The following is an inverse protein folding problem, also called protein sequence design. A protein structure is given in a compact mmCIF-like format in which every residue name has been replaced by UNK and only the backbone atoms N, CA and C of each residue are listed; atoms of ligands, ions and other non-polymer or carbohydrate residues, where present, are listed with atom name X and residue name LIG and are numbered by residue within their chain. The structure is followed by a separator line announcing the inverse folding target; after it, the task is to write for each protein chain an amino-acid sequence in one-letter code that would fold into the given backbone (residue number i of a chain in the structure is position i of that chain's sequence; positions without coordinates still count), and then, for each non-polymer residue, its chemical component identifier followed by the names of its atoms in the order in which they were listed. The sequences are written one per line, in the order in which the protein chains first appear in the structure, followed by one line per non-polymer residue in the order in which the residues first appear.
data_IF_846062880644
#
_entry.id   IF_846062880644
#
_cell.length_a   1.000
_cell.length_b   1.000
_cell.length_c   1.000
_cell.angle_alpha   90.00
_cell.angle_beta   90.00
_cell.angle_gamma   90.00
#
_symmetry.space_group_name_H-M   'P 1'
#
loop_
_entity.id
_entity.type
_entity.pdbx_description
1 polymer ?
#
# COMPACT_ATOMS: atom_id res chain seq x y z
N UNK A 1 10.21 13.82 13.13
CA UNK A 1 10.33 15.37 12.28
C UNK A 1 10.17 14.49 11.05
N UNK A 2 9.31 15.04 9.65
CA UNK A 2 9.00 14.86 9.01
C UNK A 2 9.78 15.41 7.88
N UNK A 3 10.93 14.28 7.18
CA UNK A 3 11.80 14.58 6.44
C UNK A 3 10.76 14.44 4.83
N UNK A 4 11.14 15.08 4.07
CA UNK A 4 10.44 15.71 3.17
C UNK A 4 11.00 14.36 2.33
N UNK A 5 9.89 13.54 1.63
CA UNK A 5 10.06 12.31 1.21
C UNK A 5 9.73 12.52 -0.02
N UNK A 6 11.24 12.17 -0.98
CA UNK A 6 11.51 11.97 -2.05
C UNK A 6 11.85 10.26 -2.55
N UNK A 7 11.52 10.64 -3.99
CA UNK A 7 11.99 8.74 -4.37
C UNK A 7 13.09 8.44 -4.00
N UNK A 8 14.06 9.01 -3.92
CA UNK A 8 15.51 8.52 -3.55
C UNK A 8 15.89 8.24 -1.83
N UNK A 9 14.76 9.10 -0.80
CA UNK A 9 14.56 8.97 0.07
C UNK A 9 13.29 8.25 0.78
N UNK A 10 12.87 7.47 0.01
CA UNK A 10 11.62 6.08 0.34
C UNK A 10 12.17 4.92 1.17
N UNK A 11 11.80 4.43 2.50
CA UNK A 11 12.67 3.47 3.24
C UNK A 11 12.07 2.06 2.44
N UNK A 12 13.01 0.89 3.04
CA UNK A 12 13.09 0.07 2.60
C UNK A 12 12.08 -0.88 2.76
N UNK A 13 11.58 -0.83 4.29
CA UNK A 13 10.70 -1.51 4.44
C UNK A 13 9.10 -1.01 4.20
N UNK A 14 8.52 -2.11 4.06
CA UNK A 14 7.33 -2.77 3.24
C UNK A 14 5.93 -2.69 4.35
N UNK A 15 4.80 -1.61 4.08
CA UNK A 15 3.82 -2.16 4.88
C UNK A 15 2.52 -2.84 4.37
N UNK A 16 2.96 -3.27 2.94
CA UNK A 16 2.16 -3.68 1.99
C UNK A 16 2.67 -5.09 2.31
N UNK A 17 2.03 -6.29 2.47
CA UNK A 17 2.33 -8.13 2.29
C UNK A 17 2.22 -8.52 0.93
N UNK A 18 2.89 -8.81 0.24
CA UNK A 18 3.07 -9.54 -1.17
C UNK A 18 1.67 -10.32 -1.26
N UNK A 19 1.37 -11.12 -2.52
CA UNK A 19 0.24 -11.98 -2.31
C UNK A 19 -0.80 -11.19 -3.00
N UNK A 20 -1.15 -9.80 -3.13
CA UNK A 20 -2.32 -8.96 -3.87
C UNK A 20 -2.76 -10.05 -4.87
N UNK A 21 -4.21 -9.75 -4.81
CA UNK A 21 -5.13 -9.65 -6.15
C UNK A 21 -4.93 -8.74 -7.59
N UNK A 22 -3.92 -7.68 -7.23
CA UNK A 22 -3.78 -6.88 -8.46
C UNK A 22 -4.02 -7.51 -9.98
N UNK A 23 -4.27 -6.79 -10.71
CA UNK A 23 -3.94 -6.82 -12.46
C UNK A 23 -2.53 -6.74 -12.21
N UNK A 24 -1.85 -7.36 -13.68
CA UNK A 24 -0.35 -7.04 -13.45
C UNK A 24 -0.57 -6.28 -14.07
N UNK A 25 0.42 -4.73 -13.10
CA UNK A 25 0.90 -3.82 -13.67
C UNK A 25 0.22 -2.79 -12.55
N UNK A 26 -0.92 -3.56 -11.95
CA UNK A 26 -1.94 -2.22 -11.24
C UNK A 26 -1.39 -1.15 -11.05
N UNK A 27 -1.51 0.46 -11.52
CA UNK A 27 -0.93 1.32 -10.98
C UNK A 27 -1.56 1.35 -9.28
N UNK A 28 -2.70 1.08 -9.03
CA UNK A 28 -3.60 1.75 -7.83
C UNK A 28 -2.27 0.37 -6.70
N UNK A 29 -2.22 -0.63 -6.76
CA UNK A 29 -0.87 -1.16 -5.96
C UNK A 29 0.08 -0.73 -5.96
N UNK A 30 0.98 -0.56 -6.78
CA UNK A 30 2.25 0.62 -6.77
C UNK A 30 1.79 1.78 -6.20
N UNK A 31 0.79 2.83 -6.42
CA UNK A 31 0.79 3.62 -5.52
C UNK A 31 0.74 3.38 -3.94
N UNK A 32 -0.35 2.52 -3.53
CA UNK A 32 -0.27 2.20 -2.73
C UNK A 32 0.43 1.75 -1.55
N UNK A 33 1.74 0.86 -2.61
CA UNK A 33 2.89 0.60 -1.79
C UNK A 33 3.50 1.52 -1.22
N UNK A 34 3.86 2.15 -2.24
CA UNK A 34 4.36 3.93 -2.28
C UNK A 34 4.36 4.92 -1.39
N UNK A 35 2.89 5.02 -1.23
CA UNK A 35 2.11 5.79 -0.41
C UNK A 35 2.46 5.47 0.55
N UNK A 36 2.16 3.98 1.16
CA UNK A 36 2.10 3.77 2.50
C UNK A 36 3.56 3.55 3.25
N UNK A 37 4.53 3.57 2.44
CA UNK A 37 6.41 4.28 2.33
C UNK A 37 6.23 5.38 3.09
N UNK A 38 5.95 6.32 2.10
CA UNK A 38 5.93 7.74 3.03
C UNK A 38 4.91 8.11 3.65
N UNK A 39 4.17 7.71 3.97
CA UNK A 39 2.99 7.70 5.14
C UNK A 39 3.79 7.35 6.41
N UNK A 40 4.19 6.05 6.12
CA UNK A 40 4.78 5.53 7.33
C UNK A 40 4.25 4.66 8.57
N UNK A 41 4.24 4.18 9.24
CA UNK A 41 3.73 3.12 10.16
C UNK A 41 2.30 3.66 11.22
N UNK A 42 2.73 5.30 11.19
CA UNK A 42 1.20 5.66 12.15
C UNK A 42 0.60 6.28 10.81
N UNK A 43 -0.16 5.82 10.51
CA UNK A 43 -0.55 5.73 9.19
C UNK A 43 -2.42 5.25 9.39
N UNK A 44 -3.43 5.27 9.41
CA UNK A 44 -4.89 4.86 9.37
C UNK A 44 -5.44 4.79 7.86
N UNK A 45 -5.72 3.68 7.46
CA UNK A 45 -6.14 4.15 5.96
C UNK A 45 -8.05 3.28 5.57
N UNK A 46 -8.36 4.78 5.06
CA UNK A 46 -9.79 4.45 4.62
C UNK A 46 -10.08 3.54 3.61
N UNK A 47 -10.42 2.53 3.53
CA UNK A 47 -10.74 1.82 1.81
C UNK A 47 -12.66 1.67 1.57
N UNK A 48 -12.93 3.01 1.06
CA UNK A 48 -14.47 2.58 0.36
C UNK A 48 -14.10 1.71 -0.79
N UNK A 49 -16.09 1.20 -0.47
CA UNK A 49 -15.75 0.59 -1.68
C UNK A 49 -15.28 0.32 -3.28
N UNK A 50 -14.41 -0.49 -3.61
CA UNK A 50 -13.28 -0.14 -5.10
C UNK A 50 -12.22 -1.26 -5.25
N UNK A 51 -11.80 -0.87 -5.79
CA UNK A 51 -10.64 -2.28 -6.82
C UNK A 51 -9.77 -2.40 -5.23
N UNK A 52 -9.69 -1.43 -4.32
CA UNK A 52 -9.33 -1.73 -3.35
C UNK A 52 -9.20 -2.66 -2.47
N UNK A 53 -10.59 -2.62 -1.91
CA UNK A 53 -11.44 -3.41 -1.52
C UNK A 53 -10.67 -4.96 -1.62
N UNK A 54 -10.96 -4.73 -2.58
CA UNK A 54 -10.28 -6.80 -3.80
C UNK A 54 -9.03 -6.80 -3.85
N UNK A 55 -8.40 -6.03 -3.39
CA UNK A 55 -7.02 -5.82 -3.62
C UNK A 55 -5.91 -6.44 -2.13
N UNK A 56 -6.73 -5.57 -1.27
CA UNK A 56 -6.55 -5.94 0.42
C UNK A 56 -6.53 -7.29 0.82
N UNK A 57 -8.04 -7.34 0.42
CA UNK A 57 -8.87 -9.26 1.46
C UNK A 57 -9.78 -9.50 0.72
N UNK A 58 -9.98 -10.19 -0.07
CA UNK A 58 -10.80 -10.91 -0.34
C UNK A 58 -10.79 -12.40 0.78
N UNK A 59 -11.68 -12.33 1.97
CA UNK A 59 -11.60 -13.62 2.51
C UNK A 59 -11.28 -14.99 1.61
N UNK A 60 -10.48 -15.58 2.06
CA UNK A 60 -9.78 -15.87 4.14
C UNK A 60 -8.54 -14.96 4.04
N UNK A 61 -7.93 -14.59 3.37
CA UNK A 61 -6.68 -13.99 3.43
C UNK A 61 -6.48 -12.20 2.81
N UNK A 62 -6.59 -11.50 3.87
CA UNK A 62 -5.87 -10.18 3.67
C UNK A 62 -4.62 -9.88 3.68
N UNK A 63 -3.88 -9.38 2.67
CA UNK A 63 -2.55 -8.63 2.06
C UNK A 63 -1.97 -7.29 2.64
N UNK A 64 -3.05 -6.81 3.73
CA UNK A 64 -2.63 -5.70 4.92
C UNK A 64 -1.78 -5.99 5.62
#
# INVERSE_FOLDING_TARGET
MQVKTTILSLPTEEFVHPGTRACTGCGLAIAYRVGLKALGKDTMLVVPPSCLTVLQGLFPVAST
#
